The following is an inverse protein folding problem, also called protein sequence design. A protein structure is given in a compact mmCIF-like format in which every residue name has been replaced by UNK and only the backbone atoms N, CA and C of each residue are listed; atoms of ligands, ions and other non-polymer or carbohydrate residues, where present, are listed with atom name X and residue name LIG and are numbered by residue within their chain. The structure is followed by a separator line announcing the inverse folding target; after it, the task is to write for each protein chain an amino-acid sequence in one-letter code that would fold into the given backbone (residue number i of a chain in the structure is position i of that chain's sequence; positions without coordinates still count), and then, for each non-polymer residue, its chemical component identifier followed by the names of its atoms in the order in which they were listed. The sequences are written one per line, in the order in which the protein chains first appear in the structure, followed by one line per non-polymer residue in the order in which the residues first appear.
data_IF_995887503772
#
_entry.id   IF_995887503772
#
_cell.length_a   1.000
_cell.length_b   1.000
_cell.length_c   1.000
_cell.angle_alpha   90.00
_cell.angle_beta   90.00
_cell.angle_gamma   90.00
#
_symmetry.space_group_name_H-M   'P 1'
#
loop_
_entity.id
_entity.type
_entity.pdbx_description
1 polymer ?
#
# COMPACT_ATOMS: atom_id res chain seq x y z
N UNK A 1 -2.71 -10.52 -9.06
CA UNK A 1 -3.93 -11.06 -9.58
C UNK A 1 -4.76 -10.81 -10.79
N UNK A 2 -4.07 -9.89 -11.46
CA UNK A 2 -4.36 -9.31 -12.84
C UNK A 2 -4.31 -10.20 -14.15
N UNK A 3 -2.63 -10.98 -14.01
CA UNK A 3 -2.73 -11.55 -15.28
C UNK A 3 -3.63 -12.39 -15.89
N UNK A 4 -4.12 -13.68 -14.65
CA UNK A 4 -5.04 -14.85 -14.81
C UNK A 4 -6.46 -14.78 -15.77
N UNK A 5 -6.98 -13.22 -15.32
CA UNK A 5 -8.35 -12.62 -15.49
C UNK A 5 -7.88 -12.40 -17.30
N UNK A 6 -7.21 -11.56 -17.83
CA UNK A 6 -6.72 -11.50 -19.29
C UNK A 6 -6.90 -12.55 -19.74
N UNK A 7 -6.04 -13.85 -19.28
CA UNK A 7 -6.48 -14.91 -20.39
C UNK A 7 -7.82 -15.18 -20.61
N UNK A 8 -8.62 -15.34 -19.78
CA UNK A 8 -9.61 -16.14 -19.64
C UNK A 8 -10.74 -15.12 -20.81
N UNK A 9 -10.77 -14.23 -20.31
CA UNK A 9 -11.91 -13.32 -21.40
C UNK A 9 -11.00 -13.05 -22.83
N UNK A 10 -9.97 -13.01 -23.29
CA UNK A 10 -9.32 -12.95 -24.54
C UNK A 10 -8.80 -11.11 -24.38
N UNK A 11 -8.93 -10.85 -23.52
CA UNK A 11 -8.35 -8.86 -23.16
C UNK A 11 -6.59 -8.91 -23.80
N UNK A 12 -6.63 -7.72 -24.62
CA UNK A 12 -4.87 -7.61 -24.92
C UNK A 12 -4.46 -7.01 -23.61
N UNK A 13 -3.12 -7.56 -23.56
CA UNK A 13 -1.94 -7.06 -22.67
C UNK A 13 -2.24 -5.41 -22.09
N UNK A 14 -2.34 -4.66 -23.23
CA UNK A 14 -2.50 -3.21 -22.71
C UNK A 14 -3.66 -2.75 -22.10
N UNK A 15 -4.25 -3.68 -21.69
CA UNK A 15 -6.06 -3.50 -21.24
C UNK A 15 -5.84 -2.94 -19.67
N UNK A 16 -6.05 -2.04 -19.47
CA UNK A 16 -6.43 -1.66 -17.99
C UNK A 16 -7.04 -2.37 -16.85
N UNK A 17 -6.34 -3.40 -15.93
CA UNK A 17 -7.34 -4.70 -15.02
C UNK A 17 -7.99 -3.53 -14.07
N UNK A 18 -7.57 -2.31 -14.27
CA UNK A 18 -8.11 -1.76 -13.00
C UNK A 18 -8.46 -0.12 -13.89
N UNK A 19 -9.02 0.45 -13.40
CA UNK A 19 -9.82 2.13 -13.78
C UNK A 19 -8.20 3.12 -13.04
N UNK A 20 -8.47 4.04 -14.31
CA UNK A 20 -6.60 4.75 -14.09
C UNK A 20 -7.04 5.30 -12.99
N UNK A 21 -7.73 5.99 -12.55
CA UNK A 21 -7.99 6.72 -11.23
C UNK A 21 -8.71 5.90 -10.34
N UNK A 22 -8.25 4.68 -9.64
CA UNK A 22 -9.03 4.26 -9.11
C UNK A 22 -8.19 4.33 -7.82
N UNK A 23 -6.71 4.66 -8.00
CA UNK A 23 -6.14 4.91 -7.16
C UNK A 23 -6.21 6.35 -6.15
N UNK A 24 -6.52 7.01 -6.87
CA UNK A 24 -6.92 8.65 -6.86
C UNK A 24 -7.94 8.47 -5.58
N UNK A 25 -9.10 8.03 -6.21
CA UNK A 25 -10.71 8.01 -5.02
C UNK A 25 -10.18 6.98 -4.06
N UNK A 26 -9.54 6.16 -4.26
CA UNK A 26 -8.97 5.10 -2.66
C UNK A 26 -8.23 6.38 -1.90
N UNK A 27 -7.33 6.81 -2.33
CA UNK A 27 -6.37 7.45 -1.56
C UNK A 27 -7.29 8.63 -1.13
N UNK A 28 -8.17 9.68 -1.42
CA UNK A 28 -9.06 10.20 -0.93
C UNK A 28 -10.14 9.68 0.13
N UNK A 29 -10.84 8.97 0.12
CA UNK A 29 -10.86 8.13 1.37
C UNK A 29 -10.56 7.93 1.80
N UNK A 30 -8.96 7.63 1.96
CA UNK A 30 -8.04 6.41 3.32
C UNK A 30 -7.60 7.98 3.94
N UNK A 31 -7.56 9.40 2.97
CA UNK A 31 -7.21 10.79 3.71
C UNK A 31 -7.93 11.46 4.68
N UNK A 32 -9.56 11.49 3.95
CA UNK A 32 -10.55 11.93 4.86
C UNK A 32 -10.90 11.20 5.69
N UNK A 33 -10.39 10.08 5.75
CA UNK A 33 -10.63 9.20 7.03
C UNK A 33 -9.36 9.04 8.31
N UNK A 34 -8.45 10.14 7.83
CA UNK A 34 -7.16 10.31 8.29
C UNK A 34 -6.34 9.52 8.64
N UNK A 35 -6.26 8.69 7.67
CA UNK A 35 -4.73 7.45 7.30
C UNK A 35 -3.98 8.22 6.41
N UNK A 36 -2.99 8.10 6.57
CA UNK A 36 -0.65 8.20 6.83
C UNK A 36 -0.95 9.62 6.83
N UNK A 37 -1.71 10.22 7.95
CA UNK A 37 -1.19 11.58 8.55
C UNK A 37 0.03 10.84 9.33
N UNK A 38 0.87 11.31 9.49
CA UNK A 38 2.24 11.55 10.59
C UNK A 38 1.45 12.49 11.81
N UNK A 39 0.98 11.59 12.92
CA UNK A 39 1.08 12.07 14.64
C UNK A 39 2.77 12.66 14.71
N UNK A 40 2.60 13.89 14.30
CA UNK A 40 3.50 14.91 15.16
C UNK A 40 3.50 14.40 16.94
N UNK A 41 4.25 13.70 17.38
CA UNK A 41 4.13 13.50 18.61
C UNK A 41 4.08 12.03 19.35
N UNK A 42 3.20 10.85 18.71
CA UNK A 42 2.60 10.04 19.21
C UNK A 42 3.74 8.50 18.87
N UNK A 43 5.20 8.61 19.47
CA UNK A 43 6.06 7.57 19.20
C UNK A 43 4.98 6.37 20.45
N UNK A 44 3.98 6.57 20.28
CA UNK A 44 3.33 5.30 20.98
C UNK A 44 1.37 5.49 20.47
N UNK A 45 1.11 5.16 19.59
CA UNK A 45 -0.58 4.88 20.04
C UNK A 45 -0.48 3.56 18.63
N UNK A 46 -0.51 2.25 19.06
CA UNK A 46 -1.47 1.35 19.45
C UNK A 46 -3.19 0.89 19.26
N UNK A 47 -3.93 0.88 18.48
CA UNK A 47 -5.36 0.92 19.03
C UNK A 47 -5.79 0.03 17.76
N UNK A 48 -6.26 -1.09 17.23
CA UNK A 48 -7.15 -1.69 17.63
C UNK A 48 -6.73 -3.25 16.58
N UNK A 49 -6.83 -4.47 17.05
CA UNK A 49 -6.23 -5.99 16.82
C UNK A 49 -6.33 -6.44 15.38
N UNK A 50 -5.27 -6.61 14.67
CA UNK A 50 -4.95 -7.49 13.63
C UNK A 50 -3.97 -8.23 14.30
N UNK A 51 -4.98 -9.71 14.69
CA UNK A 51 -3.94 -11.45 14.79
C UNK A 51 -3.01 -11.34 13.51
N UNK A 52 -1.73 -11.11 14.07
CA UNK A 52 -0.81 -12.26 13.18
C UNK A 52 0.34 -11.54 13.71
N UNK A 53 0.75 -12.90 14.40
CA UNK A 53 2.19 -13.43 14.60
C UNK A 53 3.25 -12.86 13.81
N UNK A 54 4.05 -12.14 13.57
CA UNK A 54 5.23 -11.55 12.85
C UNK A 54 6.02 -10.78 13.41
N UNK A 55 7.19 -10.57 14.16
CA UNK A 55 7.92 -9.91 14.55
C UNK A 55 8.48 -8.87 13.22
N UNK A 56 8.46 -7.70 13.05
CA UNK A 56 8.66 -6.94 11.58
C UNK A 56 10.07 -6.76 11.84
N UNK A 57 10.70 -7.31 10.99
CA UNK A 57 12.27 -7.59 10.97
C UNK A 57 12.61 -6.30 9.99
N UNK A 58 13.12 -5.15 10.56
CA UNK A 58 13.19 -3.91 10.04
C UNK A 58 14.73 -4.46 8.76
N UNK A 59 13.73 -3.92 7.45
CA UNK A 59 14.77 -3.67 6.31
C UNK A 59 15.51 -2.62 5.98
N UNK A 60 16.33 -2.70 6.50
CA UNK A 60 17.36 -1.85 6.18
C UNK A 60 18.58 -1.78 5.19
N UNK A 61 18.50 -1.06 3.97
CA UNK A 61 19.23 -0.79 2.93
C UNK A 61 20.70 -0.09 4.09
N UNK A 62 21.85 -0.52 3.69
CA UNK A 62 23.19 -0.20 4.43
C UNK A 62 23.18 1.56 4.08
N UNK A 63 23.18 2.51 5.00
CA UNK A 63 23.39 3.53 4.79
C UNK A 63 24.35 4.34 3.80
N UNK A 64 24.56 4.60 2.76
CA UNK A 64 25.70 4.78 1.64
C UNK A 64 26.48 6.16 2.06
N UNK A 65 27.75 5.60 2.69
CA UNK A 65 28.27 6.75 2.88
C UNK A 65 28.84 7.30 2.09
N UNK A 66 28.91 9.46 2.06
CA UNK A 66 29.49 9.98 0.74
C UNK A 66 31.41 9.79 0.93
N UNK A 67 32.17 9.30 -0.13
CA UNK A 67 33.32 9.61 0.29
C UNK A 67 33.59 11.59 0.07
#
# INVERSE_FOLDING_TARGET
MGRKYKARFGLPHDYPSVAAEYSVSRRKIAIDAGLGRKIEGSADRDVWPATSDATPRRRGRPRKVPR
#
